data_IF_442880767383
#
_entry.id   IF_442880767383
#
_cell.length_a   1.000
_cell.length_b   1.000
_cell.length_c   1.000
_cell.angle_alpha   90.00
_cell.angle_beta   90.00
_cell.angle_gamma   90.00
#
_symmetry.space_group_name_H-M   'P 1'
#
loop_
_entity.id
_entity.type
_entity.pdbx_description
1 polymer ?
#
# COMPACT_ATOMS: atom_id res chain seq x y z
N UNK A 1 -28.77 -47.82 41.96
CA UNK A 1 -27.87 -47.83 40.95
C UNK A 1 -28.85 -47.45 39.68
N UNK A 2 -28.34 -45.74 39.29
CA UNK A 2 -28.91 -45.40 38.14
C UNK A 2 -28.04 -45.11 37.44
N UNK A 3 -27.94 -46.12 36.05
CA UNK A 3 -27.41 -46.05 34.62
C UNK A 3 -28.40 -45.42 34.03
N UNK A 4 -27.61 -45.02 32.96
CA UNK A 4 -28.25 -43.76 31.85
C UNK A 4 -27.94 -42.24 31.63
N UNK A 5 -27.04 -41.53 31.48
CA UNK A 5 -26.96 -40.31 30.79
C UNK A 5 -27.04 -41.10 29.65
N UNK A 6 -28.27 -40.17 28.42
CA UNK A 6 -28.40 -39.99 27.22
C UNK A 6 -27.82 -38.96 26.52
N UNK A 7 -26.74 -38.82 25.79
CA UNK A 7 -26.31 -37.41 25.19
C UNK A 7 -27.35 -37.54 23.73
N UNK A 8 -28.13 -36.19 23.59
CA UNK A 8 -28.20 -36.29 22.05
C UNK A 8 -27.21 -35.95 21.51
N UNK A 9 -27.52 -36.38 19.87
CA UNK A 9 -27.07 -35.93 19.07
C UNK A 9 -26.54 -34.29 18.69
N UNK A 10 -25.57 -33.96 18.24
CA UNK A 10 -25.37 -32.81 17.94
C UNK A 10 -25.65 -32.59 16.33
N UNK A 11 -26.65 -32.17 16.39
CA UNK A 11 -27.53 -32.13 14.52
C UNK A 11 -26.64 -30.35 14.09
N UNK A 12 -25.86 -31.02 13.26
CA UNK A 12 -25.14 -29.92 12.95
C UNK A 12 -25.89 -29.05 11.53
N UNK A 13 -26.54 -27.83 11.57
CA UNK A 13 -27.30 -27.02 10.99
C UNK A 13 -27.11 -25.47 11.22
N UNK A 14 -25.65 -24.69 10.85
CA UNK A 14 -25.33 -23.67 10.55
C UNK A 14 -25.58 -23.18 9.32
N UNK A 15 -26.26 -22.30 8.58
CA UNK A 15 -26.33 -22.15 7.69
C UNK A 15 -25.16 -21.64 6.88
N UNK A 16 -24.28 -21.91 6.01
CA UNK A 16 -23.46 -21.77 5.08
C UNK A 16 -23.76 -20.76 4.63
N UNK A 17 -23.93 -19.66 4.64
CA UNK A 17 -24.36 -18.39 3.93
C UNK A 17 -23.08 -18.06 3.17
N UNK A 18 -23.50 -18.27 1.74
CA UNK A 18 -22.65 -18.39 0.35
C UNK A 18 -22.42 -16.68 0.30
N UNK A 19 -21.21 -16.35 0.92
CA UNK A 19 -20.55 -15.34 0.76
C UNK A 19 -19.84 -15.25 -0.89
N UNK A 20 -20.90 -14.60 -1.55
CA UNK A 20 -20.29 -14.52 -3.08
C UNK A 20 -18.98 -13.61 -2.86
N UNK A 21 -18.12 -14.33 -2.85
CA UNK A 21 -16.63 -13.66 -2.32
C UNK A 21 -15.91 -13.28 -4.20
N UNK A 22 -16.62 -11.97 -4.68
CA UNK A 22 -16.09 -11.17 -5.60
C UNK A 22 -14.93 -11.11 -5.07
N UNK A 23 -13.83 -11.64 -5.74
CA UNK A 23 -12.54 -11.18 -5.47
C UNK A 23 -12.21 -9.55 -5.06
N UNK A 24 -11.92 -9.08 -4.35
CA UNK A 24 -11.11 -7.77 -4.69
C UNK A 24 -10.41 -7.45 -6.10
N UNK A 25 -10.44 -6.18 -6.93
CA UNK A 25 -9.74 -6.63 -7.70
C UNK A 25 -8.21 -6.11 -6.70
N UNK A 26 -7.80 -7.40 -7.10
CA UNK A 26 -5.89 -7.32 -6.47
C UNK A 26 -4.99 -6.09 -6.83
N UNK A 27 -5.05 -5.22 -5.43
CA UNK A 27 -3.97 -4.36 -5.20
C UNK A 27 -2.97 -4.63 -5.96
N UNK A 28 -1.95 -4.29 -6.77
CA UNK A 28 -0.95 -4.23 -7.01
C UNK A 28 -0.35 -4.00 -5.71
N UNK A 29 0.85 -4.80 -6.03
CA UNK A 29 1.63 -5.31 -4.73
C UNK A 29 2.44 -3.69 -5.03
N UNK A 30 2.82 -3.06 -3.52
CA UNK A 30 3.74 -2.00 -3.46
C UNK A 30 4.99 -1.82 -4.48
N UNK A 31 5.95 -3.38 -4.27
CA UNK A 31 6.84 -3.52 -5.17
C UNK A 31 6.29 -3.48 -6.76
N UNK A 32 5.43 -3.69 -7.28
CA UNK A 32 5.05 -3.38 -8.67
C UNK A 32 4.75 -2.12 -9.02
N UNK A 33 4.71 -0.63 -8.17
CA UNK A 33 4.07 0.66 -8.84
C UNK A 33 5.70 1.00 -8.88
N UNK A 34 5.81 1.96 -10.19
CA UNK A 34 6.68 2.91 -10.41
C UNK A 34 6.62 4.39 -9.97
N UNK A 35 7.03 5.11 -9.17
CA UNK A 35 6.79 6.20 -8.85
C UNK A 35 7.46 7.18 -9.52
N UNK A 36 7.38 7.65 -10.53
CA UNK A 36 8.11 8.79 -10.64
C UNK A 36 8.17 10.39 -10.04
N UNK A 37 9.10 11.39 -9.96
CA UNK A 37 9.00 12.80 -9.17
C UNK A 37 9.74 13.25 -9.98
N UNK A 38 8.50 14.36 -10.63
CA UNK A 38 9.34 15.15 -12.10
C UNK A 38 9.88 14.22 -12.89
N UNK A 39 11.68 14.00 -13.16
CA UNK A 39 12.47 13.40 -14.33
C UNK A 39 12.84 12.00 -13.78
N UNK A 40 12.97 12.04 -12.53
CA UNK A 40 13.41 10.50 -11.75
C UNK A 40 12.42 9.79 -11.38
N UNK A 41 13.02 8.48 -11.21
CA UNK A 41 12.17 7.20 -11.05
C UNK A 41 12.51 6.97 -9.55
N UNK A 42 11.63 6.78 -8.54
CA UNK A 42 11.94 6.11 -7.31
C UNK A 42 12.74 4.49 -7.55
N UNK A 43 13.72 3.77 -6.58
CA UNK A 43 14.38 2.55 -6.63
C UNK A 43 13.16 1.89 -6.37
N UNK A 44 12.52 2.11 -5.69
CA UNK A 44 11.61 1.26 -4.77
C UNK A 44 10.20 2.18 -4.42
N UNK A 45 8.64 1.10 -4.89
CA UNK A 45 7.82 1.76 -3.69
C UNK A 45 7.49 0.48 -2.83
N UNK A 46 7.27 1.25 -1.56
CA UNK A 46 7.30 0.72 -0.25
C UNK A 46 5.86 0.14 0.33
N UNK A 47 4.98 1.42 0.08
CA UNK A 47 4.04 1.60 0.50
C UNK A 47 3.12 2.34 -0.68
N UNK A 48 1.47 2.09 -0.85
CA UNK A 48 0.75 2.85 -1.82
C UNK A 48 -0.56 2.89 -0.93
N UNK A 49 -1.54 3.85 -0.41
CA UNK A 49 -2.35 3.86 0.21
C UNK A 49 -3.24 5.27 -0.11
N UNK A 50 -4.50 4.98 0.33
CA UNK A 50 -5.29 6.37 -0.74
C UNK A 50 -5.28 7.56 -0.48
N UNK A 51 -4.37 7.88 0.48
CA UNK A 51 -3.69 9.55 0.88
C UNK A 51 -2.23 9.63 0.90
N UNK A 52 -1.35 9.08 0.94
CA UNK A 52 -0.01 8.69 0.42
C UNK A 52 0.66 7.56 -0.07
N UNK A 53 1.66 8.05 0.08
CA UNK A 53 2.86 7.03 -0.26
C UNK A 53 3.92 6.90 0.11
N UNK A 54 4.76 5.96 0.67
CA UNK A 54 6.00 5.64 1.11
C UNK A 54 7.14 5.08 -0.15
N UNK A 55 8.09 5.26 -0.45
CA UNK A 55 8.96 4.60 -0.97
C UNK A 55 10.39 5.42 -0.78
N UNK A 56 11.49 4.77 -1.91
CA UNK A 56 12.69 5.30 -1.52
C UNK A 56 13.30 5.86 -2.77
N UNK A 57 14.06 6.72 -2.47
CA UNK A 57 14.45 7.76 -3.70
C UNK A 57 16.05 8.19 -3.88
N UNK A 58 16.76 8.32 -4.88
CA UNK A 58 17.83 8.95 -4.72
C UNK A 58 18.44 9.93 -4.37
N UNK A 59 17.29 10.79 -4.58
CA UNK A 59 17.40 12.37 -4.04
C UNK A 59 16.43 12.84 -2.81
N UNK A 60 17.46 13.99 -2.33
CA UNK A 60 16.91 14.54 -1.23
C UNK A 60 15.11 15.34 -1.57
N UNK A 61 14.39 15.04 -0.98
CA UNK A 61 13.12 15.84 -1.24
C UNK A 61 12.93 17.04 -0.08
N UNK A 62 12.48 17.84 -0.34
CA UNK A 62 12.20 18.94 0.48
C UNK A 62 10.75 18.87 1.27
N UNK A 63 10.97 18.66 2.91
CA UNK A 63 9.51 18.51 3.60
C UNK A 63 9.13 19.62 3.52
N UNK A 64 7.75 19.55 3.12
CA UNK A 64 6.89 20.42 3.39
C UNK A 64 6.49 21.16 1.90
N UNK A 65 7.29 20.64 0.94
CA UNK A 65 7.05 20.83 -0.31
C UNK A 65 6.02 19.72 -1.21
N UNK A 66 5.62 20.34 -2.04
CA UNK A 66 4.44 19.76 -3.08
C UNK A 66 5.39 19.83 -4.25
N UNK A 67 5.27 18.12 -5.06
CA UNK A 67 5.59 17.72 -6.48
C UNK A 67 4.85 16.96 -6.83
N UNK A 68 4.86 17.16 -8.37
CA UNK A 68 4.08 16.56 -9.04
C UNK A 68 4.72 15.01 -9.70
N UNK A 69 3.81 13.55 -8.85
CA UNK A 69 4.37 12.38 -9.48
C UNK A 69 3.40 12.06 -10.20
N UNK A 70 3.79 10.93 -11.01
CA UNK A 70 2.93 9.97 -11.34
C UNK A 70 3.24 8.23 -10.74
N UNK A 71 2.23 7.64 -10.99
CA UNK A 71 2.74 6.39 -10.46
C UNK A 71 1.99 5.31 -11.59
N UNK A 72 2.58 3.68 -11.74
CA UNK A 72 2.43 3.23 -12.86
C UNK A 72 2.41 2.12 -11.95
N UNK A 73 1.43 1.66 -12.36
CA UNK A 73 1.09 -0.06 -12.07
C UNK A 73 0.73 -0.93 -13.00
N UNK A 74 0.63 -2.25 -13.70
CA UNK A 74 -0.16 -2.86 -13.98
C UNK A 74 -1.78 -2.80 -14.05
N UNK A 75 -2.52 -2.05 -15.30
CA UNK A 75 -4.09 -1.70 -15.36
C UNK A 75 -4.32 -0.43 -14.34
N UNK A 76 -3.42 0.34 -14.22
CA UNK A 76 -2.75 1.39 -12.95
C UNK A 76 -1.92 2.65 -13.62
N UNK A 77 -2.44 3.53 -14.08
CA UNK A 77 -1.74 4.53 -14.39
C UNK A 77 -2.01 6.07 -13.45
N UNK A 78 -1.83 6.53 -12.97
CA UNK A 78 -2.23 7.85 -12.29
C UNK A 78 -1.22 9.34 -12.56
N UNK A 79 -1.10 10.26 -12.22
CA UNK A 79 -0.55 11.94 -11.74
C UNK A 79 -1.22 11.86 -11.00
N UNK A 80 -0.48 12.75 -9.86
CA UNK A 80 -1.25 13.38 -8.65
C UNK A 80 -0.08 14.22 -8.16
N UNK A 81 -0.21 15.13 -7.16
CA UNK A 81 0.47 16.01 -6.19
C UNK A 81 0.82 15.37 -4.83
N UNK A 82 1.95 14.96 -4.82
CA UNK A 82 2.58 14.64 -3.23
C UNK A 82 3.10 15.56 -2.92
N UNK A 83 2.49 15.62 -1.78
CA UNK A 83 3.30 16.80 -0.39
C UNK A 83 4.23 15.49 0.49
N UNK A 84 5.63 16.02 0.43
CA UNK A 84 6.64 15.44 1.41
C UNK A 84 6.40 15.72 3.18
N UNK A 85 5.89 14.81 3.09
CA UNK A 85 5.79 15.15 5.23
C UNK A 85 6.86 14.13 5.50
N UNK A 86 7.92 13.15 4.88
CA UNK A 86 9.05 13.09 5.66
C UNK A 86 10.25 12.89 4.41
N UNK A 87 11.57 13.25 4.98
CA UNK A 87 12.03 12.23 4.13
C UNK A 87 13.91 12.43 4.60
N UNK A 88 14.02 10.94 5.13
CA UNK A 88 15.19 10.88 5.67
C UNK A 88 16.85 9.86 5.00
N UNK A 89 17.61 10.26 4.75
CA UNK A 89 18.78 9.66 4.66
C UNK A 89 18.97 8.22 5.15
N UNK A 90 18.52 7.20 4.43
CA UNK A 90 19.19 5.93 4.41
C UNK A 90 19.97 5.11 4.07
N UNK A 91 21.18 4.78 4.66
CA UNK A 91 22.18 4.09 4.49
C UNK A 91 22.57 2.71 4.89
N UNK A 92 22.11 1.62 2.86
CA UNK A 92 22.54 0.53 3.41
C UNK A 92 23.49 -0.25 2.92
N UNK A 93 24.20 -1.33 3.59
CA UNK A 93 25.36 -1.72 2.76
C UNK A 93 25.33 -2.30 1.63
N UNK A 94 24.22 -3.10 0.86
CA UNK A 94 23.62 -3.31 -0.21
C UNK A 94 23.12 -2.76 -1.19
N UNK A 95 22.68 -1.96 -1.06
CA UNK A 95 22.04 -1.00 -2.01
C UNK A 95 22.46 0.46 -1.83
N UNK A 96 23.45 0.90 -1.05
CA UNK A 96 24.30 2.41 -0.90
C UNK A 96 23.19 3.50 -0.17
N UNK A 97 23.34 5.01 -0.49
CA UNK A 97 22.81 6.11 0.14
C UNK A 97 21.57 6.05 -1.02
N UNK A 98 20.33 6.08 -0.12
CA UNK A 98 19.02 6.60 -0.59
C UNK A 98 17.96 7.46 0.34
N UNK A 99 17.27 8.04 0.10
CA UNK A 99 16.71 8.92 0.89
C UNK A 99 15.17 8.03 1.03
N UNK A 100 14.44 7.79 2.00
CA UNK A 100 13.53 7.02 1.88
C UNK A 100 12.09 8.16 2.82
N UNK A 101 11.28 8.36 1.51
CA UNK A 101 10.26 9.65 1.32
C UNK A 101 9.13 8.85 1.61
N UNK A 102 8.18 9.86 2.30
CA UNK A 102 7.05 9.68 2.77
C UNK A 102 6.55 10.91 2.51
N UNK A 103 4.94 10.79 1.54
CA UNK A 103 4.11 11.83 1.11
C UNK A 103 2.96 11.36 1.26
N UNK A 104 1.98 12.45 1.23
CA UNK A 104 0.48 12.75 1.20
C UNK A 104 0.12 12.89 -0.23
N UNK A 105 -0.96 12.24 -0.81
CA UNK A 105 -1.47 12.69 -1.83
C UNK A 105 -2.02 14.01 -1.62
N UNK A 106 -2.16 14.99 -2.11
CA UNK A 106 -2.52 16.22 -1.62
C UNK A 106 -4.13 15.97 -2.68
N UNK A 107 -5.15 16.40 -2.10
CA UNK A 107 -6.01 16.39 -3.01
C UNK A 107 -6.02 17.14 -4.44
N UNK A 108 -6.53 17.41 -5.32
CA UNK A 108 -7.39 18.52 -6.50
C UNK A 108 -8.44 18.55 -5.46
N UNK A 109 -8.36 19.64 -5.06
CA UNK A 109 -9.83 20.41 -4.78
C UNK A 109 -10.25 21.45 -5.99
N UNK A 110 -10.72 20.37 -6.39
CA UNK A 110 -11.63 21.42 -7.90
C UNK A 110 -12.29 22.53 -7.63
#
# INVERSE_FOLDING_TARGET
MPDRKTDPPVVSDRPSRGSDSGKPPKRPKAAEYELKVRWETARQVLEVTPTGVRFDFNTPLKVGTRYPVSLKAPGVSFSTTLEVTRCQLTVDSATGRFFRVTGKFFPYVE
#
